data_IF_287845659431
#
_entry.id   IF_287845659431
#
_cell.length_a   1.000
_cell.length_b   1.000
_cell.length_c   1.000
_cell.angle_alpha   90.00
_cell.angle_beta   90.00
_cell.angle_gamma   90.00
#
_symmetry.space_group_name_H-M   'P 1'
#
loop_
_entity.id
_entity.type
_entity.pdbx_description
1 polymer ?
2 non-polymer ?
3 water ?
#
# COMPACT_ATOMS: atom_id res chain seq x y z
N UNK A 43 -22.24 -34.21 -19.36
CA UNK A 43 -21.51 -33.73 -18.20
C UNK A 43 -21.87 -32.28 -17.85
N UNK A 44 -22.10 -31.94 -16.55
CA UNK A 44 -22.47 -30.56 -16.20
C UNK A 44 -21.31 -29.57 -16.25
N UNK A 45 -21.62 -28.31 -16.62
CA UNK A 45 -20.65 -27.22 -16.72
C UNK A 45 -21.06 -26.10 -15.77
N UNK A 46 -20.10 -25.63 -14.93
CA UNK A 46 -20.33 -24.58 -13.94
C UNK A 46 -20.40 -23.18 -14.55
N UNK A 47 -21.45 -22.43 -14.20
CA UNK A 47 -21.66 -21.05 -14.65
C UNK A 47 -21.02 -20.10 -13.64
N UNK A 48 -21.39 -20.26 -12.35
CA UNK A 48 -20.86 -19.47 -11.23
C UNK A 48 -20.14 -20.44 -10.28
N UNK A 49 -18.83 -20.23 -10.10
CA UNK A 49 -17.97 -21.06 -9.24
C UNK A 49 -17.73 -20.37 -7.88
N UNK A 50 -17.64 -21.13 -6.75
CA UNK A 50 -17.39 -20.47 -5.45
C UNK A 50 -16.01 -19.83 -5.36
N UNK A 51 -15.99 -18.54 -4.97
CA UNK A 51 -14.78 -17.74 -4.84
C UNK A 51 -14.24 -17.69 -3.40
N UNK A 52 -12.96 -17.31 -3.23
CA UNK A 52 -12.30 -17.18 -1.93
C UNK A 52 -12.86 -15.98 -1.17
N UNK A 53 -13.54 -16.24 -0.04
CA UNK A 53 -14.18 -15.23 0.80
C UNK A 53 -13.52 -15.08 2.18
N UNK A 54 -13.58 -13.86 2.75
CA UNK A 54 -12.99 -13.51 4.04
C UNK A 54 -14.05 -13.09 5.07
N UNK A 55 -13.81 -13.40 6.36
CA UNK A 55 -14.70 -13.07 7.47
C UNK A 55 -14.42 -11.67 8.04
N UNK A 56 -15.30 -10.70 7.80
CA UNK A 56 -15.00 -9.39 8.35
C UNK A 56 -15.77 -9.25 9.66
N UNK A 57 -15.05 -8.96 10.73
CA UNK A 57 -15.65 -9.00 12.05
C UNK A 57 -16.11 -10.44 12.24
N UNK A 58 -17.37 -10.61 12.60
CA UNK A 58 -17.95 -11.94 12.71
C UNK A 58 -19.24 -11.95 11.93
N UNK A 59 -19.11 -11.89 10.61
CA UNK A 59 -20.24 -11.84 9.70
C UNK A 59 -20.16 -13.01 8.72
N UNK A 60 -21.30 -13.63 8.46
CA UNK A 60 -21.35 -14.83 7.61
C UNK A 60 -20.99 -14.54 6.15
N UNK A 61 -20.43 -15.54 5.48
CA UNK A 61 -20.10 -15.46 4.06
C UNK A 61 -21.01 -16.33 3.19
N UNK A 62 -21.35 -15.86 1.99
CA UNK A 62 -22.19 -16.56 1.03
C UNK A 62 -21.36 -17.12 -0.14
N UNK A 63 -21.54 -18.41 -0.44
CA UNK A 63 -20.83 -19.10 -1.53
C UNK A 63 -21.83 -19.53 -2.61
N UNK A 64 -21.88 -18.79 -3.72
CA UNK A 64 -22.78 -19.04 -4.85
C UNK A 64 -22.20 -20.12 -5.78
N UNK A 65 -23.04 -21.12 -6.14
CA UNK A 65 -22.68 -22.22 -7.03
C UNK A 65 -23.81 -22.45 -8.05
N UNK A 66 -23.48 -22.42 -9.35
CA UNK A 66 -24.44 -22.62 -10.44
C UNK A 66 -23.87 -23.55 -11.51
N UNK A 67 -24.67 -24.52 -11.98
CA UNK A 67 -24.27 -25.50 -13.00
C UNK A 67 -25.42 -25.88 -13.93
N UNK A 68 -25.10 -26.19 -15.21
CA UNK A 68 -26.07 -26.57 -16.24
C UNK A 68 -25.53 -27.71 -17.16
N UNK A 69 -26.22 -28.88 -17.27
CA UNK A 69 -27.48 -29.26 -16.61
C UNK A 69 -27.30 -29.85 -15.21
N UNK A 70 -28.16 -29.46 -14.27
CA UNK A 70 -28.10 -29.94 -12.88
C UNK A 70 -29.45 -30.42 -12.34
N UNK A 71 -29.46 -31.65 -11.80
CA UNK A 71 -30.64 -32.28 -11.20
C UNK A 71 -30.55 -32.24 -9.67
N UNK A 72 -29.32 -32.40 -9.14
CA UNK A 72 -28.99 -32.37 -7.72
C UNK A 72 -27.67 -31.62 -7.49
N UNK A 73 -27.64 -30.71 -6.50
CA UNK A 73 -26.45 -29.93 -6.19
C UNK A 73 -26.18 -29.88 -4.68
N UNK A 74 -24.93 -30.22 -4.28
CA UNK A 74 -24.52 -30.26 -2.88
C UNK A 74 -23.12 -29.68 -2.66
N UNK A 75 -22.89 -29.09 -1.47
CA UNK A 75 -21.61 -28.52 -1.07
C UNK A 75 -20.87 -29.49 -0.16
N UNK A 76 -19.53 -29.58 -0.33
CA UNK A 76 -18.66 -30.44 0.46
C UNK A 76 -17.61 -29.59 1.17
N UNK A 77 -17.79 -29.39 2.49
CA UNK A 77 -16.88 -28.59 3.30
C UNK A 77 -16.00 -29.45 4.21
N UNK A 78 -14.67 -29.38 3.99
CA UNK A 78 -13.62 -30.10 4.72
C UNK A 78 -13.81 -31.62 4.74
N UNK A 79 -14.14 -32.18 3.58
CA UNK A 79 -14.37 -33.61 3.38
C UNK A 79 -15.68 -34.13 3.93
N UNK A 80 -16.64 -33.22 4.21
CA UNK A 80 -17.95 -33.55 4.76
C UNK A 80 -19.07 -32.83 4.02
N UNK A 81 -20.18 -33.55 3.73
CA UNK A 81 -21.34 -33.01 3.04
C UNK A 81 -22.18 -32.11 3.93
N UNK A 82 -22.69 -31.01 3.36
CA UNK A 82 -23.55 -30.03 4.04
C UNK A 82 -25.01 -30.49 3.90
N UNK A 83 -25.81 -30.34 4.98
CA UNK A 83 -27.23 -30.72 5.03
C UNK A 83 -28.09 -29.98 3.99
N UNK A 84 -29.11 -30.66 3.45
CA UNK A 84 -30.04 -30.17 2.43
C UNK A 84 -30.82 -28.92 2.85
N UNK A 85 -31.22 -28.84 4.14
CA UNK A 85 -31.99 -27.71 4.70
C UNK A 85 -31.15 -26.41 4.71
N UNK A 86 -29.83 -26.52 4.94
CA UNK A 86 -28.90 -25.39 4.95
C UNK A 86 -28.70 -24.79 3.55
N UNK A 87 -28.86 -25.62 2.50
CA UNK A 87 -28.73 -25.23 1.10
C UNK A 87 -29.92 -24.37 0.65
N UNK A 88 -29.64 -23.28 -0.07
CA UNK A 88 -30.66 -22.37 -0.60
C UNK A 88 -30.70 -22.57 -2.13
N UNK A 89 -31.57 -23.49 -2.59
CA UNK A 89 -31.71 -23.86 -4.01
C UNK A 89 -32.58 -22.89 -4.83
N UNK A 90 -32.25 -22.75 -6.13
CA UNK A 90 -32.95 -21.92 -7.10
C UNK A 90 -33.02 -22.66 -8.44
N UNK A 91 -34.21 -23.22 -8.75
CA UNK A 91 -34.44 -23.99 -9.98
C UNK A 91 -35.09 -23.14 -11.07
N UNK A 92 -34.49 -23.15 -12.27
CA UNK A 92 -34.95 -22.41 -13.45
C UNK A 92 -34.54 -23.09 -14.75
N UNK A 93 -35.29 -22.83 -15.85
CA UNK A 93 -35.03 -23.40 -17.17
C UNK A 93 -34.03 -22.50 -17.93
N UNK A 94 -33.02 -23.13 -18.56
CA UNK A 94 -31.97 -22.44 -19.32
C UNK A 94 -32.52 -21.81 -20.60
N UNK A 95 -32.03 -20.60 -20.91
CA UNK A 95 -32.44 -19.82 -22.08
C UNK A 95 -31.98 -20.36 -23.41
N UNK A 96 -30.73 -20.89 -23.47
CA UNK A 96 -30.13 -21.43 -24.69
C UNK A 96 -30.77 -22.75 -25.14
N UNK A 97 -30.89 -23.73 -24.22
CA UNK A 97 -31.47 -25.05 -24.48
C UNK A 97 -32.36 -25.52 -23.32
N UNK A 98 -33.28 -26.45 -23.62
CA UNK A 98 -34.20 -27.02 -22.64
C UNK A 98 -33.53 -27.96 -21.66
N UNK A 99 -32.74 -27.40 -20.73
CA UNK A 99 -32.01 -28.14 -19.70
C UNK A 99 -32.24 -27.53 -18.31
N UNK A 100 -32.38 -28.34 -17.23
CA UNK A 100 -32.59 -27.74 -15.90
C UNK A 100 -31.34 -27.13 -15.29
N UNK A 101 -31.47 -25.89 -14.78
CA UNK A 101 -30.37 -25.14 -14.16
C UNK A 101 -30.64 -24.95 -12.66
N UNK A 102 -29.62 -25.18 -11.82
CA UNK A 102 -29.72 -25.04 -10.37
C UNK A 102 -28.68 -24.09 -9.80
N UNK A 103 -29.14 -23.13 -8.96
CA UNK A 103 -28.29 -22.14 -8.30
C UNK A 103 -28.39 -22.35 -6.79
N UNK A 104 -27.26 -22.66 -6.14
CA UNK A 104 -27.21 -22.92 -4.70
C UNK A 104 -26.26 -21.97 -3.94
N UNK A 105 -26.67 -21.56 -2.72
CA UNK A 105 -25.90 -20.66 -1.85
C UNK A 105 -25.97 -21.07 -0.38
N UNK A 106 -24.80 -21.16 0.27
CA UNK A 106 -24.67 -21.55 1.69
C UNK A 106 -24.01 -20.46 2.53
N UNK A 107 -24.50 -20.26 3.76
CA UNK A 107 -23.97 -19.28 4.70
C UNK A 107 -23.01 -19.93 5.70
N UNK A 108 -21.75 -19.45 5.72
CA UNK A 108 -20.70 -19.96 6.61
C UNK A 108 -20.31 -18.85 7.61
N UNK A 109 -20.69 -19.04 8.89
CA UNK A 109 -20.42 -18.09 9.98
C UNK A 109 -18.97 -18.18 10.47
N UNK A 110 -18.54 -17.17 11.28
CA UNK A 110 -17.19 -17.09 11.86
C UNK A 110 -16.89 -18.31 12.73
N UNK A 111 -17.85 -18.69 13.61
CA UNK A 111 -17.76 -19.83 14.52
C UNK A 111 -17.56 -21.18 13.81
N UNK A 112 -18.12 -21.33 12.59
CA UNK A 112 -18.01 -22.55 11.78
C UNK A 112 -16.59 -22.74 11.23
N UNK A 113 -15.90 -21.63 10.90
CA UNK A 113 -14.53 -21.62 10.36
C UNK A 113 -13.49 -21.91 11.45
N UNK A 114 -13.55 -21.16 12.57
CA UNK A 114 -12.61 -21.29 13.69
C UNK A 114 -12.70 -22.61 14.49
N UNK A 115 -13.85 -23.31 14.45
CA UNK A 115 -14.05 -24.59 15.14
C UNK A 115 -13.24 -25.73 14.52
N UNK A 116 -13.09 -25.70 13.17
CA UNK A 116 -12.35 -26.71 12.42
C UNK A 116 -10.84 -26.48 12.57
N UNK A 117 -10.17 -27.35 13.35
CA UNK A 117 -8.74 -27.30 13.60
C UNK A 117 -8.02 -28.48 12.94
N UNK A 118 -6.95 -28.18 12.21
CA UNK A 118 -6.14 -29.18 11.51
C UNK A 118 -4.91 -28.61 10.83
N UNK A 119 -4.40 -29.35 9.83
CA UNK A 119 -3.21 -28.99 9.07
C UNK A 119 -3.53 -27.98 7.95
N UNK A 120 -4.57 -28.27 7.15
CA UNK A 120 -4.99 -27.40 6.04
C UNK A 120 -6.12 -26.43 6.42
N UNK A 121 -6.24 -25.32 5.67
CA UNK A 121 -7.24 -24.27 5.87
C UNK A 121 -8.66 -24.72 5.52
N UNK A 122 -9.68 -23.97 5.99
CA UNK A 122 -11.10 -24.23 5.76
C UNK A 122 -11.44 -24.08 4.28
N UNK A 123 -12.04 -25.13 3.68
CA UNK A 123 -12.40 -25.15 2.26
C UNK A 123 -13.79 -25.75 2.00
N UNK A 124 -14.47 -25.27 0.95
CA UNK A 124 -15.79 -25.75 0.54
C UNK A 124 -15.83 -25.94 -0.99
N UNK A 125 -16.05 -27.20 -1.43
CA UNK A 125 -16.11 -27.58 -2.84
C UNK A 125 -17.55 -27.94 -3.24
N UNK A 126 -18.02 -27.38 -4.36
CA UNK A 126 -19.36 -27.62 -4.89
C UNK A 126 -19.36 -28.74 -5.93
N UNK A 127 -20.26 -29.73 -5.75
CA UNK A 127 -20.40 -30.90 -6.64
C UNK A 127 -21.78 -30.88 -7.31
N UNK A 128 -21.81 -31.09 -8.65
CA UNK A 128 -23.03 -31.10 -9.46
C UNK A 128 -23.35 -32.50 -10.00
N UNK A 129 -24.65 -32.84 -10.08
CA UNK A 129 -25.14 -34.13 -10.58
C UNK A 129 -25.98 -34.02 -11.84
N UNK A 130 -25.92 -35.05 -12.70
CA UNK A 130 -26.66 -35.18 -13.95
C UNK A 130 -26.87 -36.66 -14.31
N UNK A 131 -27.59 -36.92 -15.43
CA UNK A 131 -27.87 -38.27 -15.92
C UNK A 131 -26.62 -38.96 -16.46
N UNK A 132 -25.65 -38.18 -16.97
CA UNK A 132 -24.39 -38.68 -17.54
C UNK A 132 -23.32 -39.00 -16.48
N UNK A 133 -22.99 -38.04 -15.62
CA UNK A 133 -22.00 -38.21 -14.58
C UNK A 133 -21.92 -37.10 -13.55
N UNK A 134 -20.76 -37.02 -12.85
CA UNK A 134 -20.49 -36.04 -11.79
C UNK A 134 -19.33 -35.11 -12.17
N UNK A 135 -19.31 -33.90 -11.58
CA UNK A 135 -18.26 -32.89 -11.80
C UNK A 135 -17.88 -32.14 -10.51
N UNK A 136 -16.59 -31.76 -10.40
CA UNK A 136 -16.05 -31.04 -9.24
C UNK A 136 -15.59 -29.63 -9.62
N UNK A 137 -15.94 -28.64 -8.78
CA UNK A 137 -15.58 -27.23 -8.98
C UNK A 137 -14.28 -26.88 -8.24
N UNK A 138 -13.82 -25.61 -8.38
CA UNK A 138 -12.60 -25.10 -7.74
C UNK A 138 -12.80 -25.01 -6.22
N UNK A 139 -11.76 -25.41 -5.45
CA UNK A 139 -11.78 -25.38 -3.99
C UNK A 139 -11.70 -23.95 -3.46
N UNK A 140 -12.83 -23.43 -2.94
CA UNK A 140 -12.91 -22.08 -2.38
C UNK A 140 -12.47 -22.11 -0.92
N UNK A 141 -11.41 -21.34 -0.60
CA UNK A 141 -10.86 -21.28 0.76
C UNK A 141 -11.42 -20.11 1.55
N UNK A 142 -12.05 -20.41 2.69
CA UNK A 142 -12.65 -19.42 3.59
C UNK A 142 -11.69 -19.18 4.76
N UNK A 143 -11.15 -17.96 4.85
CA UNK A 143 -10.19 -17.56 5.88
C UNK A 143 -10.72 -16.44 6.75
N UNK A 144 -10.37 -16.46 8.05
CA UNK A 144 -10.78 -15.43 9.01
C UNK A 144 -9.85 -14.23 8.79
N UNK A 145 -10.42 -13.10 8.31
CA UNK A 145 -9.66 -11.88 8.02
C UNK A 145 -9.20 -11.15 9.28
N UNK A 146 -7.92 -10.72 9.28
CA UNK A 146 -7.28 -10.03 10.40
C UNK A 146 -6.15 -9.10 9.93
N UNK A 147 -5.65 -8.24 10.84
CA UNK A 147 -4.53 -7.32 10.62
C UNK A 147 -3.90 -6.94 11.95
N UNK A 148 -2.59 -7.23 12.09
CA UNK A 148 -1.81 -6.98 13.30
C UNK A 148 -1.56 -5.49 13.56
N UNK A 149 -1.19 -5.15 14.81
CA UNK A 149 -0.91 -3.77 15.23
C UNK A 149 0.53 -3.35 14.96
N UNK A 150 1.49 -4.25 15.26
CA UNK A 150 2.92 -4.00 15.09
C UNK A 150 3.37 -4.16 13.63
N UNK A 151 4.01 -3.11 13.08
CA UNK A 151 4.54 -3.11 11.72
C UNK A 151 5.87 -3.88 11.71
N UNK A 152 6.18 -4.56 10.60
CA UNK A 152 7.42 -5.31 10.44
C UNK A 152 8.62 -4.35 10.31
N UNK A 153 8.38 -3.20 9.63
CA UNK A 153 9.37 -2.13 9.44
C UNK A 153 8.63 -0.78 9.27
N UNK A 154 9.03 0.21 10.08
CA UNK A 154 8.45 1.56 10.08
C UNK A 154 9.46 2.59 9.53
N UNK A 155 9.00 3.66 8.83
CA UNK A 155 9.97 4.66 8.33
C UNK A 155 10.59 5.50 9.45
N UNK A 156 11.89 5.80 9.32
CA UNK A 156 12.64 6.60 10.30
C UNK A 156 13.00 7.98 9.73
N UNK A 157 13.38 8.91 10.62
CA UNK A 157 13.78 10.28 10.26
C UNK A 157 15.06 10.30 9.42
N UNK A 158 15.07 11.14 8.37
CA UNK A 158 16.20 11.26 7.45
C UNK A 158 16.55 12.72 7.13
N UNK A 159 17.86 13.02 7.05
CA UNK A 159 18.40 14.33 6.72
C UNK A 159 19.01 14.25 5.32
N UNK A 160 18.51 15.07 4.37
CA UNK A 160 18.95 15.04 2.97
C UNK A 160 19.15 16.43 2.34
N UNK A 161 20.13 16.56 1.43
CA UNK A 161 20.43 17.79 0.70
C UNK A 161 19.46 17.97 -0.50
N UNK A 162 19.54 19.12 -1.18
CA UNK A 162 18.67 19.48 -2.30
C UNK A 162 18.64 18.55 -3.52
N UNK A 163 19.81 18.08 -3.98
CA UNK A 163 19.89 17.19 -5.15
C UNK A 163 19.79 15.69 -4.84
N UNK A 164 20.28 15.26 -3.66
CA UNK A 164 20.28 13.86 -3.22
C UNK A 164 18.88 13.31 -2.97
N UNK A 165 18.69 12.02 -3.27
CA UNK A 165 17.43 11.32 -3.10
C UNK A 165 17.36 10.40 -1.90
N UNK A 166 16.15 10.24 -1.33
CA UNK A 166 15.89 9.39 -0.17
C UNK A 166 14.79 8.36 -0.38
N UNK A 167 14.91 7.21 0.31
CA UNK A 167 13.96 6.10 0.25
C UNK A 167 13.39 5.89 1.67
N UNK A 168 12.06 5.99 1.81
CA UNK A 168 11.39 5.78 3.09
C UNK A 168 10.81 4.35 3.12
N UNK A 169 11.41 3.42 3.89
CA UNK A 169 10.92 2.04 3.88
C UNK A 169 9.73 1.77 4.79
N UNK A 170 8.88 0.81 4.38
CA UNK A 170 7.69 0.38 5.12
C UNK A 170 7.30 -1.05 4.78
N UNK A 171 7.12 -1.87 5.81
CA UNK A 171 6.66 -3.26 5.70
C UNK A 171 5.39 -3.37 6.55
N UNK A 172 4.21 -3.52 5.91
CA UNK A 172 2.94 -3.57 6.69
C UNK A 172 2.81 -4.78 7.61
N UNK A 173 1.96 -4.72 8.67
CA UNK A 173 1.80 -5.89 9.56
C UNK A 173 1.20 -7.11 8.86
N UNK A 174 1.44 -8.31 9.42
CA UNK A 174 0.93 -9.58 8.90
C UNK A 174 -0.59 -9.65 9.01
N UNK A 175 -1.23 -10.13 7.95
CA UNK A 175 -2.68 -10.27 7.87
C UNK A 175 -3.17 -10.85 6.57
N UNK A 176 -4.32 -11.55 6.63
CA UNK A 176 -4.96 -12.18 5.47
C UNK A 176 -6.29 -11.49 5.15
N UNK A 177 -6.49 -10.89 3.95
CA UNK A 177 -5.55 -10.77 2.82
C UNK A 177 -4.44 -9.74 3.08
N UNK A 178 -3.31 -9.72 2.32
CA UNK A 178 -2.25 -8.74 2.59
C UNK A 178 -2.72 -7.29 2.50
N UNK A 179 -2.28 -6.45 3.45
CA UNK A 179 -2.65 -5.04 3.53
C UNK A 179 -1.98 -4.19 2.46
N UNK A 180 -2.77 -3.27 1.86
CA UNK A 180 -2.30 -2.32 0.84
C UNK A 180 -1.64 -1.13 1.54
N UNK A 181 -0.60 -0.56 0.93
CA UNK A 181 0.15 0.56 1.53
C UNK A 181 -0.13 1.92 0.86
N UNK A 182 -0.53 2.89 1.69
CA UNK A 182 -0.79 4.29 1.34
C UNK A 182 0.13 5.19 2.16
N UNK A 183 0.64 6.27 1.56
CA UNK A 183 1.53 7.22 2.23
C UNK A 183 0.87 8.57 2.48
N UNK A 184 1.25 9.22 3.60
CA UNK A 184 0.74 10.54 3.97
C UNK A 184 1.85 11.58 4.10
N UNK A 185 1.68 12.73 3.48
CA UNK A 185 2.63 13.81 3.67
C UNK A 185 1.94 14.69 4.67
N UNK A 186 2.37 14.63 5.92
CA UNK A 186 1.59 15.22 6.99
C UNK A 186 0.22 14.57 6.94
N UNK A 187 -0.83 15.37 6.97
CA UNK A 187 -2.20 14.89 6.74
C UNK A 187 -2.61 14.39 5.34
N UNK A 188 -2.15 15.05 4.28
CA UNK A 188 -2.58 14.85 2.90
C UNK A 188 -2.07 13.54 2.33
N UNK A 189 -2.91 12.85 1.52
CA UNK A 189 -2.57 11.59 0.89
C UNK A 189 -1.57 11.79 -0.25
N UNK A 190 -0.47 11.02 -0.24
CA UNK A 190 0.57 11.08 -1.27
C UNK A 190 0.05 10.35 -2.52
N UNK A 191 -0.01 11.06 -3.65
CA UNK A 191 -0.47 10.49 -4.91
C UNK A 191 0.70 10.38 -5.90
N UNK A 192 1.06 9.16 -6.37
CA UNK A 192 2.20 9.04 -7.30
C UNK A 192 1.90 9.54 -8.72
N UNK A 193 0.62 9.61 -9.11
CA UNK A 193 0.21 10.07 -10.44
C UNK A 193 0.33 11.58 -10.64
N UNK A 194 0.41 12.37 -9.54
CA UNK A 194 0.53 13.83 -9.59
C UNK A 194 1.92 14.31 -9.98
N UNK A 195 2.98 13.62 -9.51
CA UNK A 195 4.37 14.00 -9.76
C UNK A 195 5.25 12.78 -10.10
N UNK A 196 6.14 12.85 -11.12
CA UNK A 196 6.98 11.68 -11.44
C UNK A 196 8.14 11.46 -10.45
N UNK A 197 8.58 12.53 -9.77
CA UNK A 197 9.66 12.50 -8.78
C UNK A 197 9.28 11.75 -7.50
N UNK A 198 7.98 11.75 -7.16
CA UNK A 198 7.45 11.07 -5.96
C UNK A 198 6.61 9.87 -6.39
N UNK A 199 7.04 8.66 -6.02
CA UNK A 199 6.36 7.40 -6.37
C UNK A 199 6.55 6.30 -5.30
N UNK A 200 5.61 5.34 -5.26
CA UNK A 200 5.64 4.21 -4.32
C UNK A 200 6.04 2.95 -5.10
N UNK A 201 7.09 2.26 -4.62
CA UNK A 201 7.60 1.02 -5.24
C UNK A 201 6.75 -0.20 -4.85
N UNK A 202 7.01 -1.36 -5.49
CA UNK A 202 6.31 -2.62 -5.26
C UNK A 202 6.54 -3.16 -3.84
N UNK A 203 7.70 -2.82 -3.23
CA UNK A 203 8.08 -3.22 -1.87
C UNK A 203 7.52 -2.26 -0.79
N UNK A 204 6.48 -1.47 -1.15
CA UNK A 204 5.76 -0.50 -0.33
C UNK A 204 6.52 0.78 0.09
N UNK A 205 7.83 0.87 -0.26
CA UNK A 205 8.68 2.01 0.08
C UNK A 205 8.45 3.23 -0.81
N UNK A 206 8.48 4.44 -0.18
CA UNK A 206 8.31 5.74 -0.85
C UNK A 206 9.66 6.24 -1.35
N UNK A 207 9.74 6.59 -2.65
CA UNK A 207 10.97 7.07 -3.29
C UNK A 207 10.82 8.52 -3.78
N UNK A 208 11.74 9.40 -3.35
CA UNK A 208 11.83 10.82 -3.71
C UNK A 208 13.28 11.06 -4.18
N UNK A 209 13.47 11.63 -5.38
CA UNK A 209 14.79 11.89 -5.95
C UNK A 209 15.31 13.33 -5.78
N UNK A 210 14.42 14.29 -5.46
CA UNK A 210 14.79 15.69 -5.27
C UNK A 210 14.39 16.24 -3.88
N UNK A 211 14.16 17.56 -3.75
CA UNK A 211 13.79 18.21 -2.50
C UNK A 211 12.77 19.34 -2.67
N UNK A 212 12.81 20.06 -3.81
CA UNK A 212 11.88 21.14 -4.11
C UNK A 212 10.54 20.61 -4.60
N UNK A 213 10.52 19.37 -5.12
CA UNK A 213 9.32 18.68 -5.62
C UNK A 213 8.61 17.90 -4.49
N UNK A 214 9.28 17.79 -3.31
CA UNK A 214 8.79 17.14 -2.08
C UNK A 214 9.58 17.71 -0.89
N UNK A 215 9.07 18.81 -0.32
CA UNK A 215 9.67 19.56 0.79
C UNK A 215 9.60 18.85 2.16
N UNK A 216 9.87 19.61 3.24
CA UNK A 216 9.85 19.15 4.63
C UNK A 216 8.44 18.73 5.03
N UNK A 217 8.31 17.49 5.54
CA UNK A 217 7.04 16.90 5.97
C UNK A 217 7.26 15.67 6.85
N UNK A 218 6.29 15.38 7.74
CA UNK A 218 6.31 14.19 8.59
C UNK A 218 5.60 13.11 7.76
N UNK A 219 6.35 12.08 7.34
CA UNK A 219 5.80 11.00 6.53
C UNK A 219 5.39 9.80 7.35
N UNK A 220 4.14 9.35 7.17
CA UNK A 220 3.57 8.21 7.87
C UNK A 220 3.03 7.15 6.91
N UNK A 221 3.35 5.89 7.18
CA UNK A 221 2.94 4.74 6.38
C UNK A 221 1.60 4.18 6.90
N UNK A 222 0.64 3.98 5.99
CA UNK A 222 -0.69 3.47 6.33
C UNK A 222 -0.96 2.10 5.68
N UNK A 223 -1.19 1.08 6.53
CA UNK A 223 -1.51 -0.29 6.10
C UNK A 223 -3.04 -0.41 6.06
N UNK A 224 -3.59 -0.67 4.86
CA UNK A 224 -5.03 -0.74 4.62
C UNK A 224 -5.54 -2.13 4.28
N UNK A 225 -6.48 -2.62 5.09
CA UNK A 225 -7.13 -3.93 4.93
C UNK A 225 -8.65 -3.80 5.16
N UNK A 226 -9.42 -4.84 4.84
CA UNK A 226 -10.88 -4.86 4.99
C UNK A 226 -11.31 -4.83 6.47
N UNK A 227 -10.49 -5.38 7.39
CA UNK A 227 -10.76 -5.42 8.83
C UNK A 227 -10.37 -4.12 9.54
N UNK A 228 -9.09 -3.70 9.44
CA UNK A 228 -8.59 -2.49 10.11
C UNK A 228 -7.57 -1.69 9.32
N UNK A 229 -7.45 -0.39 9.64
CA UNK A 229 -6.49 0.55 9.06
C UNK A 229 -5.44 0.84 10.13
N UNK A 230 -4.16 0.58 9.82
CA UNK A 230 -3.07 0.81 10.77
C UNK A 230 -2.10 1.87 10.28
N UNK A 231 -1.92 2.92 11.10
CA UNK A 231 -1.03 4.04 10.81
C UNK A 231 0.27 3.86 11.60
N UNK A 232 1.42 4.03 10.93
CA UNK A 232 2.74 3.91 11.56
C UNK A 232 3.15 5.25 12.19
N UNK A 233 4.32 5.29 12.86
CA UNK A 233 4.86 6.50 13.49
C UNK A 233 5.34 7.45 12.41
N UNK A 234 5.12 8.77 12.61
CA UNK A 234 5.52 9.81 11.67
C UNK A 234 7.03 10.01 11.64
N UNK A 235 7.62 9.91 10.44
CA UNK A 235 9.05 10.07 10.21
C UNK A 235 9.33 11.47 9.68
N UNK A 236 10.12 12.26 10.42
CA UNK A 236 10.45 13.63 10.04
C UNK A 236 11.55 13.68 8.99
N UNK A 237 11.19 14.09 7.76
CA UNK A 237 12.12 14.21 6.64
C UNK A 237 12.43 15.69 6.42
N UNK A 238 13.68 16.10 6.72
CA UNK A 238 14.13 17.48 6.57
C UNK A 238 15.04 17.68 5.36
N UNK A 239 14.72 18.70 4.54
CA UNK A 239 15.48 19.05 3.35
C UNK A 239 16.31 20.32 3.56
N UNK A 240 17.64 20.16 3.72
CA UNK A 240 18.56 21.28 3.97
C UNK A 240 19.25 21.81 2.72
N UNK A 241 19.61 23.10 2.74
CA UNK A 241 20.31 23.81 1.66
C UNK A 241 21.67 24.25 2.21
N UNK A 242 22.77 23.61 1.75
CA UNK A 242 24.12 23.97 2.18
C UNK A 242 24.55 25.25 1.48
N UNK A 243 24.80 26.28 2.27
CA UNK A 243 25.17 27.60 1.80
C UNK A 243 26.57 27.70 1.21
N UNK A 244 26.66 28.20 -0.03
CA UNK A 244 27.91 28.43 -0.76
C UNK A 244 27.96 29.89 -1.23
N UNK A 245 29.15 30.50 -1.17
CA UNK A 245 29.41 31.90 -1.53
C UNK A 245 29.04 32.27 -2.96
N UNK A 246 28.65 33.54 -3.16
CA UNK A 246 28.31 34.14 -4.45
C UNK A 246 29.61 34.67 -5.11
N UNK A 247 29.68 34.83 -6.46
CA UNK A 247 30.93 35.33 -7.06
C UNK A 247 31.34 36.73 -6.62
N UNK A 248 32.66 36.98 -6.53
CA UNK A 248 33.25 38.25 -6.11
C UNK A 248 32.82 39.42 -6.99
N UNK A 249 32.62 40.59 -6.38
CA UNK A 249 32.25 41.83 -7.06
C UNK A 249 33.50 42.55 -7.59
N UNK A 250 33.32 43.69 -8.29
CA UNK A 250 34.43 44.49 -8.83
C UNK A 250 35.18 45.20 -7.69
N UNK A 251 36.52 45.28 -7.82
CA UNK A 251 37.40 45.91 -6.82
C UNK A 251 37.13 47.41 -6.70
N UNK A 252 37.01 47.90 -5.46
CA UNK A 252 36.77 49.31 -5.15
C UNK A 252 38.04 50.15 -5.39
N UNK A 253 37.87 51.46 -5.63
CA UNK A 253 38.97 52.39 -5.85
C UNK A 253 39.85 52.52 -4.61
N UNK A 254 41.17 52.70 -4.82
CA UNK A 254 42.16 52.83 -3.75
C UNK A 254 41.99 54.10 -2.92
N UNK A 255 41.38 53.93 -1.75
CA UNK A 255 41.12 55.01 -0.81
C UNK A 255 42.32 55.35 0.03
N UNK A 256 42.06 55.85 1.25
CA UNK A 256 43.11 56.23 2.20
C UNK A 256 43.81 55.02 2.83
N UNK A 257 44.99 55.27 3.46
CA UNK A 257 45.88 54.28 4.11
C UNK A 257 46.29 53.08 3.23
N UNK A 258 46.22 53.27 1.89
CA UNK A 258 46.57 52.31 0.83
C UNK A 258 45.89 50.94 0.95
N UNK A 259 44.54 50.94 0.98
CA UNK A 259 43.69 49.74 1.07
C UNK A 259 42.42 49.85 0.19
N UNK A 260 41.97 48.70 -0.36
CA UNK A 260 40.78 48.60 -1.20
C UNK A 260 39.99 47.32 -0.91
N UNK A 261 38.66 47.45 -0.70
CA UNK A 261 37.78 46.32 -0.34
C UNK A 261 36.97 45.70 -1.49
N UNK A 262 36.46 44.48 -1.25
CA UNK A 262 35.65 43.67 -2.18
C UNK A 262 34.52 42.99 -1.40
N UNK A 263 33.28 43.08 -1.89
CA UNK A 263 32.09 42.52 -1.25
C UNK A 263 31.77 41.07 -1.67
N UNK A 264 31.14 40.32 -0.73
CA UNK A 264 30.74 38.92 -0.91
C UNK A 264 29.45 38.64 -0.12
N UNK A 265 28.55 37.82 -0.69
CA UNK A 265 27.26 37.47 -0.07
C UNK A 265 27.01 35.96 -0.03
N UNK A 266 26.24 35.51 0.98
CA UNK A 266 25.85 34.10 1.16
C UNK A 266 24.39 33.95 0.69
N UNK A 267 24.19 33.88 -0.63
CA UNK A 267 22.87 33.76 -1.24
C UNK A 267 22.81 32.90 -2.53
N UNK A 268 23.92 32.23 -2.89
CA UNK A 268 23.97 31.39 -4.09
C UNK A 268 24.42 29.93 -3.83
N UNK A 269 23.57 29.05 -3.20
CA UNK A 269 22.22 29.31 -2.68
C UNK A 269 22.20 29.80 -1.23
N UNK A 270 21.08 30.41 -0.82
CA UNK A 270 20.88 30.93 0.54
C UNK A 270 20.71 29.78 1.56
N UNK A 271 21.28 29.87 2.78
CA UNK A 271 21.12 28.77 3.74
C UNK A 271 19.72 28.69 4.35
N UNK A 272 19.00 27.59 4.05
CA UNK A 272 17.63 27.34 4.51
C UNK A 272 17.56 26.10 5.41
N UNK A 273 16.57 26.08 6.32
CA UNK A 273 16.31 25.03 7.30
C UNK A 273 17.51 24.80 8.24
N UNK A 274 17.96 23.55 8.37
CA UNK A 274 19.10 23.19 9.20
C UNK A 274 20.45 23.56 8.60
N UNK A 275 20.48 23.62 7.26
CA UNK A 275 21.63 23.93 6.41
C UNK A 275 22.69 24.87 6.95
N UNK A 276 23.97 24.47 6.81
CA UNK A 276 25.14 25.21 7.28
C UNK A 276 25.37 26.53 6.54
N UNK A 277 25.85 27.54 7.27
CA UNK A 277 26.16 28.87 6.74
C UNK A 277 27.46 28.86 5.93
N UNK A 278 27.68 29.91 5.12
CA UNK A 278 28.87 30.08 4.28
C UNK A 278 30.14 30.27 5.12
N UNK A 279 31.19 29.48 4.82
CA UNK A 279 32.48 29.53 5.52
C UNK A 279 33.45 30.47 4.80
N UNK A 280 33.77 31.59 5.46
CA UNK A 280 34.68 32.60 4.94
C UNK A 280 34.35 34.01 5.39
N UNK A 281 34.77 35.02 4.59
CA UNK A 281 34.55 36.44 4.87
C UNK A 281 33.53 37.10 3.93
N UNK A 282 32.83 38.12 4.46
CA UNK A 282 31.86 38.92 3.72
C UNK A 282 32.58 40.04 2.96
N UNK A 283 33.70 40.53 3.53
CA UNK A 283 34.54 41.59 2.96
C UNK A 283 36.01 41.17 2.91
N UNK A 284 36.66 41.37 1.76
CA UNK A 284 38.07 41.03 1.55
C UNK A 284 38.91 42.31 1.43
N UNK A 285 39.95 42.44 2.28
CA UNK A 285 40.84 43.61 2.31
C UNK A 285 42.20 43.27 1.72
N UNK A 286 42.70 44.11 0.80
CA UNK A 286 44.00 43.97 0.14
C UNK A 286 44.71 45.32 0.01
N UNK A 287 46.05 45.32 0.15
CA UNK A 287 46.88 46.51 0.04
C UNK A 287 47.20 46.79 -1.43
N UNK A 288 46.98 48.05 -1.88
CA UNK A 288 47.23 48.48 -3.25
C UNK A 288 48.23 49.63 -3.32
N UNK A 293 50.27 53.66 -3.79
CA UNK A 293 49.13 54.51 -4.18
C UNK A 293 49.50 56.00 -4.32
N UNK A 294 50.22 56.55 -3.32
CA UNK A 294 50.66 57.96 -3.32
C UNK A 294 52.17 58.10 -3.35
#
# INVERSE_FOLDING_TARGET
>A
MAVRPGLWPALLGIVLAAWLRGSGAQQSATVANPVPGANPDLLPHFLVEPEDVYIVKNKPVLLVCKAVPATQIFFKCNGEWVRQVDHVIERSTDGSNGLPTMEVRINVSRQQVEKVFGLEEYWCQCVAWSSSGTTKSQKAYIRIAYLRKNFEQEPLAKEVSLEQGIVLPCRPPEGIPPAEVEWLRNEDLVDPSLDPNVYITREHSLVVRQARLADTANYTCVAKNIVARRRSASAAVIVYVDGSWSPWSKWSACGLDCTHWRSRECSDPAPRNGGEECQGTDLDTRNCTSDLCVHTASGPEDV
#
